data_IF_942343469885
#
_entry.id   IF_942343469885
#
_cell.length_a   1.000
_cell.length_b   1.000
_cell.length_c   1.000
_cell.angle_alpha   90.00
_cell.angle_beta   90.00
_cell.angle_gamma   90.00
#
_symmetry.space_group_name_H-M   'P 1'
#
loop_
_entity.id
_entity.type
_entity.pdbx_description
1 polymer ?
#
# COMPACT_ATOMS: atom_id res chain seq x y z
N UNK A 1 22.84 -28.32 -16.11
CA UNK A 1 22.68 -26.83 -15.78
C UNK A 1 22.15 -26.10 -15.08
N UNK A 2 22.92 -25.37 -14.04
CA UNK A 2 22.51 -25.08 -12.89
C UNK A 2 22.53 -23.24 -13.19
N UNK A 3 21.19 -23.45 -12.95
CA UNK A 3 21.12 -21.69 -13.40
C UNK A 3 21.37 -20.92 -11.78
N UNK A 4 22.79 -20.26 -11.48
CA UNK A 4 23.09 -19.87 -10.52
C UNK A 4 21.89 -18.52 -9.81
N UNK A 5 21.13 -18.82 -8.28
CA UNK A 5 19.70 -18.20 -7.80
C UNK A 5 20.56 -16.53 -7.23
N UNK A 6 20.30 -15.63 -7.52
CA UNK A 6 20.67 -14.84 -7.37
C UNK A 6 20.10 -14.14 -5.98
N UNK A 7 21.07 -14.33 -4.91
CA UNK A 7 20.89 -14.36 -3.14
C UNK A 7 19.93 -12.98 -2.71
N UNK A 8 19.08 -13.24 -2.27
CA UNK A 8 18.28 -11.68 -1.97
C UNK A 8 16.98 -12.10 -2.19
N UNK A 9 16.48 -13.28 -2.79
CA UNK A 9 14.53 -13.47 -2.96
C UNK A 9 13.69 -14.16 -1.53
N UNK A 10 12.93 -13.06 -0.56
CA UNK A 10 12.26 -14.25 -0.20
C UNK A 10 10.82 -13.27 -1.14
N UNK A 11 10.39 -14.74 -1.98
CA UNK A 11 9.61 -14.96 -2.62
C UNK A 11 8.48 -14.79 -1.19
N UNK A 12 7.72 -13.77 -1.02
CA UNK A 12 7.02 -13.07 -0.19
C UNK A 12 5.35 -14.15 -0.90
N UNK A 13 4.77 -14.88 -0.14
CA UNK A 13 3.66 -15.46 -0.61
C UNK A 13 3.05 -14.57 -1.47
N UNK A 14 2.72 -14.68 -2.89
CA UNK A 14 2.04 -13.74 -3.63
C UNK A 14 1.27 -13.11 -3.05
N UNK A 15 0.94 -11.67 -2.75
CA UNK A 15 0.12 -10.98 -1.79
C UNK A 15 -1.21 -10.92 -3.05
N UNK A 16 -2.34 -11.45 -2.08
CA UNK A 16 -3.82 -11.80 -3.32
C UNK A 16 -4.28 -10.78 -3.78
N UNK A 17 -3.79 -9.25 -3.61
CA UNK A 17 -3.94 -8.17 -4.80
C UNK A 17 -3.02 -8.39 -5.72
N UNK A 18 -2.00 -8.87 -5.97
CA UNK A 18 -1.09 -9.11 -7.06
C UNK A 18 -2.01 -9.91 -8.43
N UNK A 19 -3.19 -10.13 -8.18
CA UNK A 19 -3.88 -10.78 -9.19
C UNK A 19 -4.63 -9.61 -10.06
N UNK A 20 -4.29 -7.98 -9.17
CA UNK A 20 -5.06 -7.35 -10.07
C UNK A 20 -4.11 -6.18 -10.77
N UNK A 21 -2.62 -7.41 -10.88
CA UNK A 21 -1.30 -6.32 -11.24
C UNK A 21 -1.47 -7.54 -12.74
N UNK A 22 -0.58 -6.85 -13.86
CA UNK A 22 0.18 -7.30 -14.88
C UNK A 22 0.80 -8.47 -14.71
N UNK A 23 0.70 -9.69 -15.05
CA UNK A 23 1.49 -10.78 -15.16
C UNK A 23 3.36 -10.32 -15.01
N UNK A 24 3.72 -11.16 -14.57
CA UNK A 24 5.22 -10.19 -14.34
C UNK A 24 5.60 -9.36 -13.16
N UNK A 25 4.34 -8.73 -12.38
CA UNK A 25 5.00 -7.64 -11.47
C UNK A 25 5.34 -8.34 -10.24
N UNK A 26 6.81 -7.41 -10.18
CA UNK A 26 7.19 -7.60 -8.78
C UNK A 26 7.23 -7.06 -7.46
N UNK A 27 6.79 -7.53 -6.49
CA UNK A 27 6.25 -7.14 -5.11
C UNK A 27 7.78 -6.77 -4.51
N UNK A 28 8.03 -5.80 -4.14
CA UNK A 28 9.21 -4.51 -3.22
C UNK A 28 8.61 -4.46 -1.91
N UNK A 29 8.98 -4.68 -0.82
CA UNK A 29 8.73 -4.47 0.62
C UNK A 29 9.91 -3.03 0.87
N UNK A 30 9.47 -2.09 1.11
CA UNK A 30 10.18 -0.76 1.30
C UNK A 30 11.13 -1.32 2.93
N UNK A 31 10.62 -1.81 3.21
CA UNK A 31 11.81 -2.65 4.68
C UNK A 31 12.67 -3.51 4.25
N UNK A 32 12.71 -4.09 3.71
CA UNK A 32 13.59 -5.09 3.28
C UNK A 32 14.14 -4.99 1.90
N UNK A 33 13.78 -3.37 1.34
CA UNK A 33 14.38 -3.47 -0.52
C UNK A 33 16.06 -3.00 0.35
N UNK A 34 17.13 -2.96 -0.21
CA UNK A 34 18.39 -2.72 -0.78
C UNK A 34 18.55 -1.31 -1.44
N UNK A 35 19.09 -0.67 -1.67
CA UNK A 35 19.25 0.88 -2.20
C UNK A 35 20.03 0.56 -3.79
N UNK A 36 20.96 -0.91 -3.32
CA UNK A 36 21.74 -1.30 -4.25
C UNK A 36 20.85 -2.04 -4.88
N UNK A 37 20.16 -2.73 -4.42
CA UNK A 37 18.86 -4.20 -5.39
C UNK A 37 18.43 -3.28 -6.33
N UNK A 38 18.59 -2.03 -6.39
CA UNK A 38 18.34 -0.90 -7.63
C UNK A 38 18.90 -1.39 -9.17
N UNK A 39 19.88 -1.45 -8.86
CA UNK A 39 20.61 -1.95 -10.33
C UNK A 39 20.49 -3.45 -10.55
N UNK A 40 19.92 -3.85 -9.86
CA UNK A 40 19.42 -5.50 -10.24
C UNK A 40 18.14 -5.16 -11.04
N UNK A 41 17.25 -4.55 -10.98
CA UNK A 41 15.98 -4.54 -11.55
C UNK A 41 15.90 -4.02 -12.89
N UNK A 42 15.26 -4.86 -13.58
CA UNK A 42 15.14 -4.75 -15.51
C UNK A 42 14.27 -3.47 -15.49
N UNK A 43 14.82 -2.81 -16.35
CA UNK A 43 13.72 -1.30 -16.84
C UNK A 43 12.83 -1.41 -17.26
N UNK A 44 11.54 -0.67 -17.09
CA UNK A 44 10.45 -0.92 -18.02
C UNK A 44 9.43 -2.31 -17.22
N UNK A 45 10.07 -2.82 -16.10
CA UNK A 45 9.83 -3.98 -15.02
C UNK A 45 8.25 -3.01 -14.30
N UNK A 46 6.99 -3.61 -14.41
CA UNK A 46 6.10 -3.15 -12.94
C UNK A 46 6.29 -3.77 -12.23
N UNK A 47 6.75 -2.66 -11.00
CA UNK A 47 7.07 -3.05 -9.51
C UNK A 47 5.93 -2.20 -8.40
N UNK A 48 5.54 -2.68 -7.93
CA UNK A 48 5.13 -2.85 -6.60
C UNK A 48 5.29 -2.78 -5.35
N UNK A 49 5.83 -1.99 -4.96
CA UNK A 49 6.12 -1.39 -3.87
C UNK A 49 5.30 -1.07 -2.26
N UNK A 50 5.68 -1.92 -1.63
CA UNK A 50 4.44 -2.17 -0.07
C UNK A 50 5.38 -2.10 1.14
N UNK A 51 4.39 -1.29 1.82
CA UNK A 51 5.12 -0.42 3.45
C UNK A 51 3.66 -0.84 4.45
N UNK A 52 4.18 -1.49 5.69
CA UNK A 52 2.35 -1.65 6.37
C UNK A 52 2.70 -0.81 7.12
N UNK A 53 3.32 0.23 7.49
CA UNK A 53 3.96 1.28 8.70
C UNK A 53 2.76 2.36 8.54
N UNK A 54 2.34 3.22 9.72
CA UNK A 54 1.75 4.43 9.41
C UNK A 54 2.51 5.35 8.89
N UNK A 55 2.11 6.00 8.33
CA UNK A 55 3.01 7.35 7.48
C UNK A 55 3.99 6.99 6.73
N UNK A 56 3.60 5.49 5.94
CA UNK A 56 4.51 5.34 4.57
C UNK A 56 4.54 6.04 3.27
N UNK A 57 3.37 6.52 3.67
CA UNK A 57 3.76 7.56 1.99
C UNK A 57 4.81 8.10 1.62
N UNK A 58 5.58 8.84 2.73
CA UNK A 58 6.71 10.03 2.41
C UNK A 58 7.91 8.76 1.97
N UNK A 59 7.60 7.30 2.92
CA UNK A 59 9.04 6.39 2.86
C UNK A 59 8.85 6.13 1.68
N UNK A 60 8.03 5.29 1.10
CA UNK A 60 7.57 4.49 -0.06
C UNK A 60 7.87 5.74 -1.46
N UNK A 61 7.42 6.83 -1.37
CA UNK A 61 8.30 7.93 -2.45
C UNK A 61 9.34 8.16 -2.44
N UNK A 62 10.22 7.90 -1.32
CA UNK A 62 11.67 8.42 -1.65
C UNK A 62 12.24 7.11 -2.18
N UNK A 63 11.85 6.12 -1.48
CA UNK A 63 12.05 4.28 -1.99
C UNK A 63 11.95 4.50 -3.56
N UNK A 64 10.39 4.69 -3.91
CA UNK A 64 10.49 5.25 -5.77
C UNK A 64 11.27 5.83 -6.01
N UNK A 65 11.41 6.98 -5.65
CA UNK A 65 12.71 8.21 -6.22
C UNK A 65 14.00 7.15 -5.93
N UNK A 66 14.55 6.79 -5.14
CA UNK A 66 16.12 5.80 -5.02
C UNK A 66 16.02 5.07 -6.16
N UNK A 67 14.88 4.42 -6.43
CA UNK A 67 14.56 2.93 -7.42
C UNK A 67 14.87 3.57 -8.88
N UNK A 68 14.55 4.95 -8.72
CA UNK A 68 13.58 5.15 -10.27
C UNK A 68 12.67 5.02 -10.78
N UNK A 69 11.72 4.79 -10.02
CA UNK A 69 10.58 4.12 -10.21
C UNK A 69 9.56 5.25 -10.91
N UNK A 70 9.19 5.05 -11.65
CA UNK A 70 7.71 6.30 -12.12
C UNK A 70 6.45 5.87 -11.50
N UNK A 71 6.32 6.50 -10.80
CA UNK A 71 4.46 6.05 -9.71
C UNK A 71 3.23 6.42 -10.87
N UNK A 72 3.06 5.20 -11.16
CA UNK A 72 1.63 5.23 -11.99
C UNK A 72 0.24 5.53 -10.92
N UNK A 73 0.46 5.11 -9.90
CA UNK A 73 -0.69 4.73 -8.90
C UNK A 73 -0.32 4.45 -7.79
N UNK A 74 -1.17 4.98 -6.13
CA UNK A 74 -1.15 5.20 -5.12
C UNK A 74 -2.30 4.44 -4.49
N UNK A 75 -2.43 3.53 -3.54
CA UNK A 75 -2.96 2.92 -2.83
C UNK A 75 -2.93 2.47 -1.78
N UNK A 76 -3.74 3.12 -0.76
CA UNK A 76 -4.35 2.51 0.55
C UNK A 76 -4.62 0.89 0.57
N UNK A 77 -4.07 0.53 1.88
CA UNK A 77 -4.47 -1.09 1.79
C UNK A 77 -5.11 -1.24 3.57
N UNK A 78 -6.25 -1.58 3.71
CA UNK A 78 -7.14 -1.78 4.57
C UNK A 78 -7.69 -3.07 4.44
N UNK A 79 -7.22 -3.67 6.18
CA UNK A 79 -6.69 -3.18 7.08
C UNK A 79 -5.38 -3.24 7.37
N UNK A 80 -5.00 -4.49 6.44
CA UNK A 80 -3.15 -5.05 6.54
C UNK A 80 -3.30 -5.13 5.26
N UNK A 81 -1.91 -5.40 4.74
CA UNK A 81 -1.21 -6.12 3.80
C UNK A 81 -1.29 -7.38 3.71
N UNK A 82 -1.23 -7.99 4.93
CA UNK A 82 -1.62 -9.75 5.12
C UNK A 82 -2.84 -9.72 4.35
N UNK A 83 -3.82 -9.75 5.24
CA UNK A 83 -5.57 -9.64 4.91
C UNK A 83 -5.81 -8.34 4.80
N UNK A 84 -5.99 -8.01 3.19
CA UNK A 84 -6.61 -6.76 2.83
C UNK A 84 -7.93 -6.93 2.22
N UNK A 85 -8.66 -6.85 3.17
CA UNK A 85 -10.29 -6.16 3.01
C UNK A 85 -10.50 -5.06 2.05
N UNK A 86 -10.13 -3.91 1.97
CA UNK A 86 -10.19 -2.82 0.71
C UNK A 86 -8.99 -2.40 0.31
N UNK A 87 -9.00 -2.17 -0.94
CA UNK A 87 -8.01 -1.23 -1.61
C UNK A 87 -9.00 0.80 -1.98
N UNK A 88 -8.11 1.26 -1.86
CA UNK A 88 -8.35 2.82 -1.90
C UNK A 88 -7.62 3.18 -2.70
N UNK A 89 -7.85 4.23 -4.06
CA UNK A 89 -6.35 5.06 -4.36
C UNK A 89 -6.63 5.89 -3.32
N UNK A 90 -5.25 6.64 -3.31
CA UNK A 90 -4.55 7.36 -1.99
C UNK A 90 -5.00 8.97 -3.38
N UNK A 91 -6.15 9.28 -2.95
CA UNK A 91 -6.73 10.52 -4.03
C UNK A 91 -7.93 11.18 -2.82
N UNK A 92 -8.37 12.38 -3.29
CA UNK A 92 -9.28 12.95 -1.79
C UNK A 92 -10.73 12.35 -2.51
N UNK A 93 -10.73 12.05 -3.92
CA UNK A 93 -12.34 11.79 -4.24
C UNK A 93 -12.62 10.16 -3.92
N UNK A 94 -11.48 8.94 -3.90
CA UNK A 94 -11.85 7.62 -2.73
C UNK A 94 -11.28 7.98 -1.86
N UNK A 95 -11.26 8.53 -0.93
CA UNK A 95 -11.09 8.36 0.86
C UNK A 95 -11.92 9.22 1.38
N UNK A 96 -12.24 10.45 0.80
CA UNK A 96 -13.99 10.57 1.11
C UNK A 96 -14.95 9.93 0.58
N UNK A 97 -15.28 9.06 -0.50
CA UNK A 97 -15.94 8.16 -0.64
C UNK A 97 -15.90 6.83 0.30
N UNK A 98 -14.35 6.44 0.69
CA UNK A 98 -14.68 5.38 1.91
C UNK A 98 -14.98 5.82 2.99
N UNK A 99 -14.72 6.81 3.59
CA UNK A 99 -15.48 7.93 5.35
C UNK A 99 -17.04 7.75 4.59
N UNK A 100 -17.22 8.02 3.63
CA UNK A 100 -18.79 8.29 2.99
C UNK A 100 -19.54 7.36 3.12
N UNK A 101 -19.50 6.38 2.20
CA UNK A 101 -19.96 5.51 2.00
C UNK A 101 -19.91 3.79 2.33
N UNK A 102 -18.64 3.72 2.65
CA UNK A 102 -17.92 2.32 2.80
C UNK A 102 -17.95 2.39 4.62
N UNK A 103 -17.19 3.07 5.22
CA UNK A 103 -16.95 2.83 6.73
C UNK A 103 -18.28 3.27 7.49
N UNK A 104 -18.54 2.03 8.11
CA UNK A 104 -19.81 1.89 8.67
C UNK A 104 -19.05 1.15 9.86
N UNK A 105 -19.85 1.62 11.11
CA UNK A 105 -20.05 0.80 12.15
C UNK A 105 -21.00 -0.35 12.05
N UNK A 106 -20.55 -1.54 12.34
CA UNK A 106 -21.15 -3.03 12.79
C UNK A 106 -22.48 -2.41 13.90
N UNK A 107 -24.01 -2.44 13.15
CA UNK A 107 -24.84 -2.25 15.16
C UNK A 107 -24.81 -3.93 15.40
N UNK A 108 -24.11 -3.13 16.76
CA UNK A 108 -23.82 -4.56 18.00
C UNK A 108 -23.18 -4.51 18.74
N UNK A 109 -22.16 -3.74 18.33
CA UNK A 109 -21.15 -3.11 19.55
C UNK A 109 -21.50 -2.36 20.55
N UNK A 110 -22.54 -2.60 21.61
CA UNK A 110 -22.76 -1.59 22.21
C UNK A 110 -22.02 -0.60 23.21
N UNK A 111 -21.02 -1.30 24.11
CA UNK A 111 -19.93 -0.87 24.66
C UNK A 111 -18.65 0.07 23.93
N UNK A 112 -18.77 -0.29 22.82
CA UNK A 112 -17.14 0.75 22.04
C UNK A 112 -18.36 1.14 20.61
N UNK A 113 -19.32 1.13 20.63
CA UNK A 113 -20.25 1.69 19.19
C UNK A 113 -20.36 3.24 19.52
N UNK A 114 -19.95 3.60 20.76
CA UNK A 114 -20.25 5.40 20.98
C UNK A 114 -18.72 5.81 20.29
N UNK A 115 -17.48 5.25 21.22
CA UNK A 115 -16.14 6.00 20.53
C UNK A 115 -15.67 5.72 19.38
N UNK A 116 -16.00 4.51 19.06
CA UNK A 116 -16.23 4.04 17.12
C UNK A 116 -17.00 4.71 16.37
N UNK A 117 -17.84 5.40 16.78
CA UNK A 117 -18.88 6.49 16.01
C UNK A 117 -18.45 7.78 15.81
N UNK A 118 -17.97 8.08 17.28
CA UNK A 118 -17.30 9.23 17.32
C UNK A 118 -15.78 9.47 16.78
N UNK A 119 -15.07 8.59 16.31
CA UNK A 119 -13.68 8.23 15.75
C UNK A 119 -13.79 8.46 13.94
N UNK A 120 -15.24 7.82 13.97
CA UNK A 120 -15.47 7.79 12.72
C UNK A 120 -16.13 8.65 12.37
N UNK A 121 -16.74 9.75 12.86
CA UNK A 121 -17.41 11.07 12.44
C UNK A 121 -16.40 12.10 12.66
N UNK A 122 -15.11 11.80 13.46
CA UNK A 122 -14.20 12.81 13.58
C UNK A 122 -13.11 12.45 12.59
N UNK A 123 -12.84 11.26 11.51
CA UNK A 123 -12.42 10.62 10.54
C UNK A 123 -13.16 11.63 9.38
N UNK A 124 -14.09 11.67 9.08
CA UNK A 124 -14.84 12.09 7.64
C UNK A 124 -14.85 13.52 7.92
N UNK A 125 -14.19 14.39 9.44
CA UNK A 125 -13.96 16.02 9.13
C UNK A 125 -12.72 16.52 9.06
N UNK A 126 -12.41 15.19 9.68
CA UNK A 126 -10.22 15.42 9.09
C UNK A 126 -9.86 15.67 7.78
N UNK A 127 -9.44 16.40 7.39
CA UNK A 127 -8.40 16.28 6.34
C UNK A 127 -7.79 14.95 5.88
N UNK A 128 -8.42 14.55 4.54
CA UNK A 128 -7.70 13.12 3.82
C UNK A 128 -6.48 13.31 4.09
N UNK A 129 -5.27 14.23 3.87
CA UNK A 129 -3.71 13.79 4.01
C UNK A 129 -3.28 13.63 5.25
N UNK A 130 -4.51 13.72 6.60
CA UNK A 130 -3.93 12.88 7.48
C UNK A 130 -4.58 11.32 8.07
N UNK A 131 -5.79 11.47 7.39
CA UNK A 131 -6.69 10.22 7.62
C UNK A 131 -6.00 9.08 6.46
N UNK A 132 -5.53 9.18 5.93
CA UNK A 132 -4.88 8.78 4.57
C UNK A 132 -3.50 8.25 5.01
N UNK A 133 -2.59 9.44 5.56
CA UNK A 133 -1.43 9.15 5.51
C UNK A 133 -0.94 8.57 7.41
N UNK A 134 -2.35 8.00 8.09
CA UNK A 134 -1.94 7.28 8.84
C UNK A 134 -2.94 5.96 8.34
N UNK A 135 -3.29 5.64 7.83
CA UNK A 135 -3.38 3.95 7.63
C UNK A 135 -2.43 3.22 7.44
N UNK A 136 -2.66 2.07 7.40
CA UNK A 136 -2.11 1.09 8.10
C UNK A 136 -0.97 0.45 6.71
N UNK A 137 -1.34 0.13 5.56
CA UNK A 137 -0.82 -0.32 4.54
C UNK A 137 -0.70 0.62 3.26
N UNK A 138 -0.14 0.85 2.58
CA UNK A 138 -0.01 1.29 1.76
C UNK A 138 1.09 0.50 0.44
N UNK A 139 -0.20 0.65 -0.92
CA UNK A 139 0.65 -0.14 -1.78
C UNK A 139 0.97 0.83 -3.04
N UNK A 140 2.18 1.09 -3.71
CA UNK A 140 2.54 2.08 -4.76
C UNK A 140 3.01 0.96 -6.07
N UNK A 141 2.25 1.54 -6.79
CA UNK A 141 2.18 0.68 -8.35
C UNK A 141 2.97 1.89 -9.05
N UNK A 142 4.02 1.33 -9.86
CA UNK A 142 4.80 1.89 -11.25
C UNK A 142 5.95 1.37 -11.66
N UNK A 143 6.49 1.84 -12.86
CA UNK A 143 7.53 0.95 -13.30
C UNK A 143 8.60 1.51 -13.26
N UNK A 144 9.76 0.60 -13.61
CA UNK A 144 11.36 1.33 -13.44
C UNK A 144 11.50 1.99 -14.57
N UNK A 145 12.12 3.21 -14.80
CA UNK A 145 12.42 3.74 -15.60
C UNK A 145 13.70 3.75 -16.26
#
# INVERSE_FOLDING_TARGET
MSFAEPAGRARLATSPWMTLCPLGTFELDARTIDANAADELTPDLPIVLIDQRPFSRRRLRRTAQRLSIEIEREFIVLPSLRHPLVLIDDTEAAVRHFWTAIATVPPGLAITAVPASALLALARTLPWRWTGAAAPGRALVGRRR
#
